data_IF_145384564455
#
_entry.id   IF_145384564455
#
_cell.length_a   1.000
_cell.length_b   1.000
_cell.length_c   1.000
_cell.angle_alpha   90.00
_cell.angle_beta   90.00
_cell.angle_gamma   90.00
#
_symmetry.space_group_name_H-M   'P 1'
#
loop_
_entity.id
_entity.type
_entity.pdbx_description
1 polymer ?
#
# COMPACT_ATOMS: atom_id res chain seq x y z
N UNK A 1 -14.05 -17.19 2.80
CA UNK A 1 -13.78 -16.88 1.47
C UNK A 1 -13.29 -15.76 1.51
N UNK A 2 -12.04 -15.44 0.66
CA UNK A 2 -11.53 -16.29 -0.32
C UNK A 2 -10.19 -16.67 0.17
N UNK A 3 -9.73 -17.63 0.01
CA UNK A 3 -7.89 -18.19 0.07
C UNK A 3 -6.76 -17.38 -0.74
N UNK A 4 -7.77 -17.01 -1.92
CA UNK A 4 -6.50 -16.59 -2.90
C UNK A 4 -6.70 -15.10 -3.51
N UNK A 5 -7.43 -14.18 -2.70
CA UNK A 5 -7.42 -12.87 -2.76
C UNK A 5 -6.35 -12.10 -2.39
N UNK A 6 -5.12 -12.72 -1.83
CA UNK A 6 -4.01 -11.80 -1.42
C UNK A 6 -3.31 -12.24 -3.34
N UNK A 7 -3.05 -13.56 -3.44
CA UNK A 7 -2.36 -13.69 -4.68
C UNK A 7 -3.10 -12.81 -5.85
N UNK A 8 -4.15 -12.67 -6.48
CA UNK A 8 -4.54 -12.34 -7.06
C UNK A 8 -4.84 -10.72 -6.81
N UNK A 9 -4.62 -10.34 -5.99
CA UNK A 9 -3.86 -8.74 -5.61
C UNK A 9 -2.53 -8.42 -6.15
N UNK A 10 -2.12 -9.36 -5.70
CA UNK A 10 -0.35 -9.30 -5.50
C UNK A 10 -0.60 -9.37 -7.34
N UNK A 11 -1.01 -10.33 -7.71
CA UNK A 11 -0.86 -10.85 -9.71
C UNK A 11 -1.16 -9.44 -10.18
N UNK A 12 -2.37 -8.86 -9.90
CA UNK A 12 -2.67 -7.89 -10.35
C UNK A 12 -2.14 -6.35 -10.17
N UNK A 13 -1.84 -6.01 -9.25
CA UNK A 13 -0.81 -4.73 -8.81
C UNK A 13 0.55 -5.71 -9.34
N UNK A 14 1.11 -6.72 -9.62
CA UNK A 14 2.52 -7.08 -10.51
C UNK A 14 1.80 -6.33 -11.94
N UNK A 15 0.75 -6.73 -12.60
CA UNK A 15 0.68 -6.55 -14.12
C UNK A 15 0.10 -5.22 -13.97
N UNK A 16 -0.72 -4.29 -13.42
CA UNK A 16 -0.80 -3.15 -13.29
C UNK A 16 0.60 -2.42 -13.43
N UNK A 17 1.55 -2.43 -12.34
CA UNK A 17 2.80 -2.02 -12.21
C UNK A 17 3.92 -1.83 -12.86
N UNK A 18 3.98 -3.26 -13.57
CA UNK A 18 4.67 -3.69 -15.24
C UNK A 18 4.38 -3.00 -15.82
N UNK A 19 3.23 -2.55 -16.74
CA UNK A 19 2.76 -1.94 -17.89
C UNK A 19 3.13 -0.49 -17.41
N UNK A 20 2.79 0.31 -16.07
CA UNK A 20 2.97 1.80 -16.25
C UNK A 20 4.81 2.17 -15.82
N UNK A 21 4.93 0.96 -15.76
CA UNK A 21 6.62 1.16 -15.51
C UNK A 21 7.38 1.03 -16.73
N UNK A 22 6.62 0.59 -17.64
CA UNK A 22 7.27 -0.29 -19.32
C UNK A 22 6.82 1.37 -20.46
N UNK A 23 5.48 1.22 -20.17
CA UNK A 23 4.89 2.88 -20.66
C UNK A 23 5.55 4.11 -20.06
N UNK A 24 4.96 4.72 -19.02
CA UNK A 24 5.72 5.93 -18.43
C UNK A 24 7.12 6.11 -17.70
N UNK A 25 7.77 5.60 -17.36
CA UNK A 25 9.26 5.47 -16.63
C UNK A 25 8.62 5.98 -14.96
N UNK A 26 7.57 5.37 -14.54
CA UNK A 26 7.48 5.45 -13.69
C UNK A 26 6.24 5.06 -13.08
N UNK A 27 5.57 4.37 -11.46
CA UNK A 27 4.78 3.49 -10.94
C UNK A 27 3.26 4.39 -10.96
N UNK A 28 2.51 3.79 -10.80
CA UNK A 28 1.39 4.13 -11.24
C UNK A 28 0.77 4.88 -10.51
N UNK A 29 1.68 5.25 -8.81
CA UNK A 29 0.77 6.12 -8.00
C UNK A 29 2.10 7.09 -8.44
N UNK A 30 3.21 6.98 -8.91
CA UNK A 30 4.04 8.07 -9.59
C UNK A 30 3.33 8.98 -10.54
N UNK A 31 2.95 7.94 -11.60
CA UNK A 31 2.29 8.57 -12.31
C UNK A 31 1.08 9.38 -12.15
N UNK A 32 -0.05 9.38 -11.93
CA UNK A 32 -1.17 9.52 -11.15
C UNK A 32 -0.70 11.32 -10.55
N UNK A 33 0.51 10.88 -9.54
CA UNK A 33 1.22 12.73 -8.97
C UNK A 33 2.30 13.35 -9.49
N UNK A 34 2.15 13.02 -11.20
CA UNK A 34 3.05 13.44 -11.68
C UNK A 34 4.40 13.33 -11.65
N UNK A 35 5.11 11.98 -11.43
CA UNK A 35 6.28 12.10 -10.91
C UNK A 35 7.11 10.88 -11.41
N UNK A 36 8.22 11.12 -11.90
CA UNK A 36 9.09 10.56 -13.04
C UNK A 36 10.29 10.05 -11.81
N UNK A 37 10.44 8.23 -12.54
CA UNK A 37 12.06 8.28 -12.46
C UNK A 37 13.27 8.15 -12.76
N UNK A 38 14.28 8.66 -12.34
CA UNK A 38 15.54 9.09 -13.60
C UNK A 38 16.59 8.25 -13.12
N UNK A 39 17.66 7.28 -13.64
CA UNK A 39 18.45 6.46 -13.44
C UNK A 39 19.62 7.56 -12.36
N UNK A 40 19.72 7.49 -11.28
CA UNK A 40 21.04 8.44 -10.71
C UNK A 40 22.46 7.93 -11.71
N UNK A 41 22.56 6.99 -12.46
CA UNK A 41 24.04 7.13 -12.99
C UNK A 41 24.70 8.07 -13.89
N UNK A 42 25.83 8.76 -13.15
CA UNK A 42 26.56 9.95 -13.26
C UNK A 42 27.19 9.07 -14.69
N UNK A 43 26.57 9.56 -15.94
CA UNK A 43 27.89 10.03 -17.08
C UNK A 43 26.41 10.24 -18.32
N UNK A 44 26.84 11.18 -18.45
CA UNK A 44 26.81 11.76 -19.78
C UNK A 44 25.98 11.45 -21.12
N UNK A 45 24.91 12.49 -21.48
CA UNK A 45 24.42 12.30 -22.62
C UNK A 45 23.59 11.17 -22.88
N UNK A 46 22.05 10.80 -22.26
CA UNK A 46 21.29 9.97 -23.26
C UNK A 46 20.11 10.57 -23.53
N UNK A 47 19.51 11.01 -24.96
CA UNK A 47 18.64 11.64 -25.23
C UNK A 47 17.47 10.06 -25.46
N UNK A 48 17.76 8.93 -24.74
CA UNK A 48 17.22 8.02 -24.93
C UNK A 48 16.58 7.42 -23.84
N UNK A 49 15.34 8.14 -23.73
CA UNK A 49 14.14 8.05 -22.62
C UNK A 49 13.96 6.44 -22.02
N UNK A 50 14.48 5.90 -22.05
CA UNK A 50 14.12 4.52 -21.07
C UNK A 50 15.27 3.84 -20.42
N UNK A 51 14.59 3.74 -19.03
CA UNK A 51 15.30 3.32 -17.66
C UNK A 51 15.81 1.73 -18.23
N UNK A 52 17.14 1.38 -17.88
CA UNK A 52 17.75 0.44 -17.81
C UNK A 52 16.89 -1.02 -17.69
N UNK A 53 16.90 -2.06 -17.94
CA UNK A 53 15.94 -3.02 -17.51
C UNK A 53 15.87 -3.88 -16.19
N UNK A 54 17.23 -3.49 -15.61
CA UNK A 54 17.55 -3.88 -14.14
C UNK A 54 17.10 -3.24 -13.11
N UNK A 55 17.13 -1.65 -13.49
CA UNK A 55 16.32 -0.50 -12.09
C UNK A 55 15.14 -1.01 -12.77
N UNK A 56 14.05 -0.73 -13.37
CA UNK A 56 12.97 -1.47 -13.91
C UNK A 56 12.63 -2.65 -12.80
N UNK A 57 13.37 -4.09 -12.63
CA UNK A 57 13.25 -5.00 -12.05
C UNK A 57 13.48 -4.94 -10.38
N UNK A 58 14.53 -4.03 -10.47
CA UNK A 58 14.42 -4.40 -9.06
C UNK A 58 13.28 -2.58 -8.59
N UNK A 59 12.66 -2.18 -8.99
CA UNK A 59 11.45 -1.14 -8.71
C UNK A 59 10.73 -2.39 -8.64
N UNK A 60 10.27 -2.63 -9.33
CA UNK A 60 8.83 -3.72 -9.50
C UNK A 60 9.12 -4.62 -8.18
N UNK A 61 10.28 -5.14 -7.85
CA UNK A 61 10.51 -6.04 -6.75
C UNK A 61 10.64 -5.53 -5.49
N UNK A 62 11.02 -3.93 -5.40
CA UNK A 62 10.82 -3.45 -3.97
C UNK A 62 9.10 -2.80 -4.04
N UNK A 63 8.59 -2.33 -4.98
CA UNK A 63 6.69 -2.32 -4.97
C UNK A 63 6.24 -3.40 -5.05
N UNK A 64 6.47 -4.40 -5.33
CA UNK A 64 5.11 -5.11 -5.23
C UNK A 64 5.28 -6.52 -4.07
N UNK A 65 7.15 -7.25 -4.77
CA UNK A 65 7.20 -8.35 -3.84
C UNK A 65 7.95 -7.90 -2.58
N UNK A 66 8.35 -6.97 -2.25
CA UNK A 66 8.52 -6.71 -0.66
C UNK A 66 7.74 -6.55 0.12
N UNK A 67 6.36 -5.38 -0.01
CA UNK A 67 5.41 -5.61 0.76
C UNK A 67 4.49 -6.83 0.54
N UNK A 68 4.66 -7.54 -0.40
CA UNK A 68 3.57 -9.21 0.16
C UNK A 68 4.59 -10.08 0.79
N UNK A 69 6.05 -9.91 1.09
CA UNK A 69 6.55 -11.06 1.90
C UNK A 69 6.95 -10.15 3.24
N UNK A 70 6.47 -8.69 3.28
CA UNK A 70 6.42 -8.19 4.70
C UNK A 70 5.54 -8.77 4.95
N UNK A 71 3.93 -8.61 4.42
CA UNK A 71 2.71 -8.79 5.11
C UNK A 71 2.49 -10.62 5.32
N UNK A 72 3.43 -11.33 4.65
CA UNK A 72 3.11 -13.04 4.66
C UNK A 72 4.28 -13.42 6.00
N UNK A 73 5.22 -12.41 6.26
CA UNK A 73 5.76 -12.79 7.83
C UNK A 73 5.12 -12.13 8.79
N UNK A 74 4.66 -11.15 8.59
CA UNK A 74 3.60 -10.11 9.62
C UNK A 74 2.46 -11.19 9.71
N UNK A 75 2.00 -11.73 9.27
CA UNK A 75 0.64 -13.18 9.21
C UNK A 75 1.16 -14.19 10.16
N UNK A 76 2.39 -14.90 9.49
CA UNK A 76 2.78 -15.97 9.77
C UNK A 76 3.47 -15.79 11.07
N UNK A 77 3.51 -14.44 11.93
CA UNK A 77 4.44 -14.06 12.87
C UNK A 77 3.08 -14.22 13.97
N UNK A 78 1.88 -13.33 13.20
CA UNK A 78 0.72 -13.30 14.72
C UNK A 78 -0.05 -15.28 14.67
N UNK A 79 0.00 -15.84 13.62
CA UNK A 79 -0.09 -16.94 13.53
C UNK A 79 0.64 -18.16 14.69
N UNK A 80 1.91 -17.69 14.86
CA UNK A 80 2.74 -18.53 15.27
C UNK A 80 2.51 -18.27 16.78
N UNK A 81 2.49 -16.63 17.08
CA UNK A 81 2.60 -15.86 18.55
C UNK A 81 1.26 -16.45 19.10
N UNK A 82 0.18 -16.79 18.42
CA UNK A 82 -1.18 -17.44 18.96
C UNK A 82 -1.13 -18.55 18.77
N UNK A 83 -0.37 -19.72 18.09
CA UNK A 83 -0.51 -20.95 18.72
C UNK A 83 0.66 -21.25 19.89
N UNK A 84 1.92 -20.34 19.81
CA UNK A 84 2.38 -20.46 21.02
C UNK A 84 2.00 -20.18 22.47
N UNK A 85 0.85 -19.06 22.48
CA UNK A 85 0.14 -18.68 23.04
C UNK A 85 -1.10 -19.50 24.05
N UNK A 86 -1.71 -19.85 22.95
CA UNK A 86 -2.61 -20.89 22.79
C UNK A 86 -2.19 -22.55 23.61
N UNK A 87 -0.91 -22.88 23.75
CA UNK A 87 -0.44 -23.83 24.21
C UNK A 87 -0.25 -25.09 23.15
N UNK A 88 -0.94 -24.75 21.81
CA UNK A 88 -1.07 -26.03 20.81
C UNK A 88 0.29 -26.12 20.27
N UNK A 89 1.33 -25.31 20.48
CA UNK A 89 2.61 -26.43 20.03
C UNK A 89 2.77 -27.60 20.35
N UNK A 90 2.95 -28.43 19.73
CA UNK A 90 3.38 -29.83 20.35
C UNK A 90 5.34 -29.53 20.31
N UNK A 91 5.19 -30.28 21.72
CA UNK A 91 6.53 -29.88 23.12
C UNK A 91 7.78 -30.55 22.19
N UNK A 92 7.88 -31.44 21.12
CA UNK A 92 9.11 -32.21 21.26
C UNK A 92 10.13 -32.51 20.07
N UNK A 93 10.17 -31.15 18.84
CA UNK A 93 10.84 -30.97 17.93
C UNK A 93 11.91 -29.56 18.52
N UNK A 94 13.14 -29.93 17.66
CA UNK A 94 13.74 -28.32 17.44
C UNK A 94 13.26 -27.34 16.86
N UNK A 95 12.35 -27.63 15.44
CA UNK A 95 11.36 -26.86 15.05
C UNK A 95 10.43 -25.88 15.51
N UNK A 96 10.19 -26.13 16.80
CA UNK A 96 9.70 -25.80 17.92
C UNK A 96 10.52 -24.61 18.52
N UNK A 97 11.49 -25.00 18.77
CA UNK A 97 12.28 -23.63 19.22
C UNK A 97 12.77 -22.60 18.28
N UNK A 98 13.00 -23.12 16.78
CA UNK A 98 13.31 -21.72 16.20
C UNK A 98 12.01 -21.40 15.70
N UNK A 99 11.21 -22.03 16.02
CA UNK A 99 9.81 -20.91 15.94
C UNK A 99 9.34 -19.63 17.07
N UNK A 100 9.63 -20.60 17.83
CA UNK A 100 9.87 -19.45 19.36
C UNK A 100 11.09 -18.43 19.25
N UNK A 101 12.19 -19.27 18.88
CA UNK A 101 13.10 -17.77 18.52
C UNK A 101 12.79 -16.85 17.22
N UNK A 102 12.08 -17.23 16.15
CA UNK A 102 11.56 -16.57 15.36
C UNK A 102 10.76 -15.49 15.88
N UNK A 103 9.48 -15.61 16.67
CA UNK A 103 8.85 -14.65 17.37
C UNK A 103 9.83 -14.30 18.34
N UNK A 104 10.23 -14.61 19.07
CA UNK A 104 11.06 -13.55 19.77
C UNK A 104 11.97 -12.84 18.94
N UNK A 105 12.86 -12.79 17.69
CA UNK A 105 13.48 -11.98 17.02
C UNK A 105 12.73 -11.05 15.81
N UNK A 106 11.40 -11.70 15.38
CA UNK A 106 10.51 -10.89 14.52
C UNK A 106 10.18 -9.12 14.92
N UNK A 107 9.69 -9.27 16.56
CA UNK A 107 9.86 -7.77 16.50
C UNK A 107 10.98 -6.71 16.69
N UNK A 108 11.85 -7.06 16.76
CA UNK A 108 13.70 -6.37 16.75
C UNK A 108 13.59 -6.04 15.24
N UNK A 109 13.38 -7.46 13.90
CA UNK A 109 13.77 -6.79 12.99
C UNK A 109 12.52 -5.74 12.51
N UNK A 110 11.49 -6.41 12.92
CA UNK A 110 10.21 -5.27 12.09
C UNK A 110 10.86 -3.51 13.11
N UNK A 111 11.00 -3.71 14.05
CA UNK A 111 11.41 -2.39 14.64
C UNK A 111 12.93 -1.36 13.85
N UNK A 112 13.81 -2.28 13.44
CA UNK A 112 14.93 -2.02 12.77
C UNK A 112 14.32 -1.70 11.41
N UNK A 113 13.49 -2.31 10.89
CA UNK A 113 12.88 -1.96 9.41
C UNK A 113 12.30 -0.55 9.58
N UNK A 114 11.28 -0.27 9.92
CA UNK A 114 10.78 0.91 10.85
C UNK A 114 11.43 2.09 10.81
N UNK A 115 12.33 1.64 12.10
CA UNK A 115 13.25 2.30 12.32
C UNK A 115 14.00 3.30 11.10
N UNK A 116 14.30 2.06 10.02
CA UNK A 116 15.30 2.64 9.10
C UNK A 116 14.83 3.44 7.87
N UNK A 117 13.39 3.47 7.63
CA UNK A 117 12.02 4.42 7.06
C UNK A 117 12.47 5.93 7.66
N UNK A 118 12.65 5.67 9.08
CA UNK A 118 12.29 7.01 9.79
C UNK A 118 13.63 7.52 9.83
N UNK A 119 14.74 7.27 9.71
CA UNK A 119 16.18 8.10 9.43
C UNK A 119 16.34 8.20 8.30
N UNK A 120 15.77 7.48 6.88
CA UNK A 120 15.70 8.25 5.44
C UNK A 120 14.70 9.37 5.52
N UNK A 121 13.45 9.18 6.44
CA UNK A 121 12.47 10.71 5.78
C UNK A 121 13.47 11.81 6.68
N UNK A 122 14.04 11.26 8.34
CA UNK A 122 14.51 12.68 8.83
C UNK A 122 15.82 13.28 7.97
N UNK A 123 16.81 12.60 7.59
CA UNK A 123 17.81 12.55 6.37
C UNK A 123 16.91 13.47 5.27
N UNK A 124 15.90 12.96 4.81
CA UNK A 124 15.49 13.55 3.49
C UNK A 124 15.04 14.94 4.00
N UNK A 125 14.41 14.97 4.80
CA UNK A 125 13.58 16.48 5.97
C UNK A 125 14.79 17.25 5.72
N UNK A 126 16.14 17.11 6.37
CA UNK A 126 17.33 17.90 6.39
C UNK A 126 18.35 18.19 5.35
N UNK A 127 17.68 17.91 3.95
CA UNK A 127 18.51 17.93 2.87
C UNK A 127 19.40 17.42 2.33
N UNK A 128 19.74 16.65 3.36
CA UNK A 128 21.01 15.63 3.21
C UNK A 128 20.97 14.44 1.96
N UNK A 129 19.91 13.94 2.38
CA UNK A 129 19.53 13.15 1.57
C UNK A 129 18.55 12.99 0.43
N UNK A 130 18.39 12.74 -1.01
CA UNK A 130 17.91 12.83 -1.76
C UNK A 130 16.65 11.77 -1.99
N UNK A 131 16.86 10.94 -1.08
CA UNK A 131 15.95 9.77 -1.14
C UNK A 131 15.32 9.72 0.33
N UNK A 132 13.80 9.63 0.53
CA UNK A 132 12.55 10.04 0.98
C UNK A 132 12.59 8.48 1.55
N UNK A 133 13.32 7.21 0.89
CA UNK A 133 12.83 5.84 1.29
C UNK A 133 14.16 4.75 1.41
N UNK A 134 14.20 3.66 1.98
CA UNK A 134 15.54 2.88 1.77
C UNK A 134 15.49 1.92 0.31
N UNK A 135 14.04 2.38 0.09
CA UNK A 135 13.45 1.37 -1.40
C UNK A 135 13.65 2.33 -2.54
N UNK A 136 13.77 3.53 -2.67
CA UNK A 136 13.84 4.23 -3.73
C UNK A 136 15.36 4.44 -3.82
N UNK A 137 16.47 4.48 -2.35
CA UNK A 137 17.84 4.20 -2.48
C UNK A 137 17.97 2.83 -3.27
N UNK A 138 17.37 1.57 -2.76
CA UNK A 138 17.72 0.07 -3.40
C UNK A 138 17.50 0.08 -4.99
N UNK A 139 16.67 0.83 -5.41
CA UNK A 139 16.19 0.64 -6.84
C UNK A 139 17.22 1.47 -7.81
N UNK A 140 18.18 2.72 -6.95
CA UNK A 140 18.98 3.17 -7.69
C UNK A 140 18.84 4.83 -8.57
N UNK A 141 17.19 4.98 -8.03
CA UNK A 141 16.20 5.55 -8.95
C UNK A 141 15.84 7.11 -8.07
N UNK A 142 15.97 8.53 -8.56
CA UNK A 142 15.45 9.35 -7.96
C UNK A 142 13.89 9.64 -8.70
N UNK A 143 13.33 10.19 -7.94
CA UNK A 143 12.51 10.60 -8.13
C UNK A 143 12.34 12.14 -8.52
N UNK A 144 11.65 12.60 -9.65
CA UNK A 144 11.87 13.84 -10.14
C UNK A 144 10.54 14.34 -10.80
N UNK A 145 10.27 15.51 -10.15
CA UNK A 145 8.61 15.48 -10.29
C UNK A 145 8.73 16.57 -11.72
N UNK A 146 7.53 15.88 -12.90
CA UNK A 146 7.41 16.29 -14.28
C UNK A 146 7.45 17.92 -14.19
N UNK A 147 7.82 18.49 -14.23
CA UNK A 147 7.93 20.02 -14.13
C UNK A 147 7.01 20.55 -15.82
N UNK A 148 6.41 20.95 -16.17
CA UNK A 148 5.46 21.24 -17.07
C UNK A 148 5.84 21.79 -18.35
N UNK A 149 6.91 22.20 -17.89
CA UNK A 149 8.27 22.54 -19.52
C UNK A 149 8.43 21.32 -20.75
N UNK A 150 8.12 20.19 -20.12
CA UNK A 150 8.61 19.03 -20.80
C UNK A 150 7.16 18.91 -21.82
N UNK A 151 5.99 18.87 -21.20
CA UNK A 151 4.83 19.11 -21.70
C UNK A 151 4.59 19.84 -23.16
N UNK A 152 5.47 21.09 -23.14
CA UNK A 152 4.94 21.50 -24.38
C UNK A 152 5.97 21.28 -25.39
N UNK A 153 7.35 20.58 -25.06
CA UNK A 153 7.89 19.68 -26.08
C UNK A 153 7.57 18.55 -26.49
N UNK A 154 6.60 17.66 -26.22
CA UNK A 154 5.62 16.40 -26.50
C UNK A 154 4.46 16.96 -27.05
N UNK A 155 3.77 18.38 -26.62
CA UNK A 155 2.45 18.95 -27.33
C UNK A 155 2.88 19.34 -28.81
N UNK A 156 4.19 19.97 -29.14
CA UNK A 156 4.42 20.44 -30.55
C UNK A 156 5.52 19.40 -31.42
N UNK A 157 5.71 18.03 -30.81
CA UNK A 157 5.51 17.06 -31.46
C UNK A 157 4.36 16.63 -32.42
N UNK A 158 3.24 16.07 -31.49
CA UNK A 158 2.06 15.48 -31.59
C UNK A 158 1.19 16.60 -32.87
N UNK A 159 0.98 17.72 -32.67
CA UNK A 159 0.60 18.49 -34.28
C UNK A 159 1.35 17.89 -35.72
N UNK A 160 2.85 18.55 -35.70
CA UNK A 160 3.25 17.94 -36.79
C UNK A 160 3.00 16.32 -37.41
N UNK A 161 2.89 15.33 -36.53
CA UNK A 161 2.56 13.82 -37.22
C UNK A 161 1.02 13.75 -37.07
N UNK A 162 0.36 14.27 -37.31
CA UNK A 162 -0.84 13.94 -37.43
C UNK A 162 -1.01 14.72 -38.99
N UNK A 163 -0.15 15.68 -39.57
CA UNK A 163 -0.53 15.79 -41.22
C UNK A 163 0.14 14.90 -42.10
N UNK A 164 0.97 14.19 -41.52
CA UNK A 164 1.71 13.29 -42.73
C UNK A 164 1.92 11.62 -42.26
N UNK A 165 0.60 10.94 -41.65
CA UNK A 165 0.21 9.58 -41.49
C UNK A 165 -0.57 9.49 -42.09
N UNK A 166 -0.73 8.41 -43.03
CA UNK A 166 -2.06 7.65 -43.66
C UNK A 166 -2.86 7.19 -42.89
N UNK A 167 -4.06 6.47 -43.57
CA UNK A 167 -5.69 6.81 -43.38
C UNK A 167 -5.57 5.59 -41.64
N UNK A 168 -4.61 4.54 -42.32
CA UNK A 168 -4.82 3.01 -41.00
C UNK A 168 -3.96 3.84 -40.01
N UNK A 169 -2.74 4.59 -40.07
CA UNK A 169 -1.97 5.00 -38.93
C UNK A 169 -2.83 5.94 -38.18
N UNK A 170 -3.61 6.91 -38.57
CA UNK A 170 -4.70 7.63 -38.57
C UNK A 170 -5.84 6.99 -37.52
N UNK A 171 -6.04 5.81 -37.91
CA UNK A 171 -6.94 4.79 -36.67
C UNK A 171 -5.96 4.14 -35.71
N UNK A 172 -4.83 3.77 -35.60
CA UNK A 172 -3.87 3.39 -34.82
C UNK A 172 -3.92 4.56 -34.11
N UNK A 173 -3.57 5.16 -34.35
CA UNK A 173 -3.57 6.86 -33.08
C UNK A 173 -4.43 7.23 -32.43
N UNK A 174 -5.40 7.28 -33.20
CA UNK A 174 -6.74 7.91 -32.54
C UNK A 174 -7.30 6.28 -31.32
N UNK A 175 -6.80 5.11 -31.86
CA UNK A 175 -7.34 3.50 -30.56
C UNK A 175 -6.46 4.13 -29.49
N UNK A 176 -4.85 4.38 -30.26
CA UNK A 176 -3.95 4.09 -28.50
C UNK A 176 -4.60 5.82 -28.23
N UNK A 177 -4.90 6.80 -28.72
CA UNK A 177 -5.30 8.12 -27.67
C UNK A 177 -7.05 7.37 -26.91
N UNK A 178 -7.68 6.94 -27.48
CA UNK A 178 -9.09 6.25 -26.77
C UNK A 178 -8.33 5.72 -25.62
N UNK A 179 -7.57 4.50 -25.85
CA UNK A 179 -7.32 3.40 -24.98
C UNK A 179 -5.97 4.48 -23.60
N UNK A 180 -5.86 5.63 -24.10
CA UNK A 180 -5.03 6.43 -22.96
C UNK A 180 -5.68 7.13 -22.24
N UNK A 181 -6.86 7.65 -23.05
CA UNK A 181 -8.17 8.17 -22.17
C UNK A 181 -8.87 7.54 -21.97
N UNK A 182 -9.32 6.42 -22.43
CA UNK A 182 -10.22 5.06 -21.39
C UNK A 182 -9.34 4.92 -20.40
N UNK A 183 -8.02 4.57 -20.28
CA UNK A 183 -6.76 4.18 -19.20
C UNK A 183 -7.30 5.58 -17.69
N UNK A 184 -7.33 6.72 -18.32
CA UNK A 184 -6.96 7.99 -17.58
C UNK A 184 -8.37 7.94 -17.00
N UNK A 185 -9.72 8.00 -17.61
CA UNK A 185 -10.78 7.39 -16.89
C UNK A 185 -11.22 6.66 -15.99
N UNK A 186 -10.39 5.63 -16.08
CA UNK A 186 -10.47 4.15 -15.30
C UNK A 186 -9.50 4.55 -14.43
N UNK A 187 -8.56 5.22 -14.56
CA UNK A 187 -7.85 5.50 -13.25
C UNK A 187 -8.19 6.48 -11.99
N UNK A 188 -8.89 7.51 -12.65
CA UNK A 188 -9.32 8.11 -11.91
C UNK A 188 -10.89 7.56 -11.50
N UNK A 189 -11.74 7.24 -11.94
CA UNK A 189 -12.83 6.45 -11.39
C UNK A 189 -12.19 5.54 -10.32
N UNK A 190 -11.58 4.65 -10.51
CA UNK A 190 -10.80 4.13 -9.70
C UNK A 190 -9.90 4.64 -8.30
N UNK A 191 -9.40 5.84 -8.71
CA UNK A 191 -9.05 6.41 -7.73
C UNK A 191 -10.68 6.97 -6.92
N UNK A 192 -11.42 7.70 -7.35
CA UNK A 192 -12.82 7.86 -6.59
C UNK A 192 -14.00 6.92 -6.03
N UNK A 193 -13.49 5.78 -6.58
CA UNK A 193 -13.97 4.41 -5.80
C UNK A 193 -13.24 3.88 -5.29
N UNK A 194 -12.05 4.04 -4.57
CA UNK A 194 -10.74 4.11 -3.75
C UNK A 194 -11.21 4.90 -1.98
N UNK A 195 -11.37 6.11 -2.79
CA UNK A 195 -11.40 7.11 -1.67
C UNK A 195 -13.24 6.69 -0.93
N UNK A 196 -14.04 6.32 -2.32
CA UNK A 196 -15.67 5.82 -1.65
C UNK A 196 -15.44 4.84 -0.65
N UNK A 197 -14.51 4.25 -0.65
CA UNK A 197 -14.38 2.78 -0.11
C UNK A 197 -13.63 3.20 1.43
N UNK A 198 -12.52 3.99 1.80
CA UNK A 198 -12.04 4.45 2.51
C UNK A 198 -13.18 5.54 3.49
N UNK A 199 -13.90 6.16 2.93
CA UNK A 199 -15.33 7.04 3.87
C UNK A 199 -15.96 5.66 4.17
N UNK A 200 -16.26 4.86 2.95
CA UNK A 200 -17.30 3.80 4.28
C UNK A 200 -16.21 3.09 5.42
N UNK A 201 -15.27 2.83 5.09
CA UNK A 201 -14.32 1.91 6.33
C UNK A 201 -14.33 2.92 7.51
N UNK A 202 -14.02 4.32 7.24
CA UNK A 202 -14.16 5.43 8.38
C UNK A 202 -15.73 5.01 8.93
N UNK A 203 -16.62 5.22 7.87
CA UNK A 203 -18.14 5.43 8.57
C UNK A 203 -18.44 4.30 9.39
N UNK A 204 -18.15 3.37 8.65
CA UNK A 204 -18.80 1.87 9.76
C UNK A 204 -17.75 2.06 11.14
N UNK A 205 -16.07 2.06 10.60
CA UNK A 205 -15.38 1.96 12.28
C UNK A 205 -16.03 3.16 12.85
N UNK A 206 -16.65 4.29 12.52
CA UNK A 206 -16.98 5.20 13.73
C UNK A 206 -18.14 5.06 13.82
N UNK A 207 -19.12 3.92 13.51
CA UNK A 207 -20.75 3.88 13.90
C UNK A 207 -20.16 2.56 14.76
N UNK A 208 -19.51 1.69 14.59
CA UNK A 208 -18.76 0.72 15.90
C UNK A 208 -18.20 1.22 16.75
N UNK A 209 -17.42 2.61 17.09
CA UNK A 209 -16.94 3.19 17.99
C UNK A 209 -17.31 4.44 18.95
N UNK A 210 -18.43 4.80 18.28
CA UNK A 210 -19.38 6.23 18.69
C UNK A 210 -20.01 5.76 20.14
N UNK A 211 -19.67 6.45 21.01
CA UNK A 211 -20.66 5.97 22.42
C UNK A 211 -21.76 6.85 22.39
N UNK A 212 -22.75 6.08 21.92
CA UNK A 212 -23.97 6.43 21.19
C UNK A 212 -24.56 7.39 21.73
N UNK A 213 -24.62 8.60 21.26
CA UNK A 213 -25.10 10.12 21.66
C UNK A 213 -26.46 10.10 22.18
N UNK A 214 -27.00 9.02 21.86
CA UNK A 214 -28.81 8.37 21.84
C UNK A 214 -28.27 7.39 23.56
N UNK A 215 -27.52 7.25 24.16
CA UNK A 215 -27.67 6.30 25.58
C UNK A 215 -28.03 7.09 26.27
N UNK A 216 -29.21 6.98 26.64
CA UNK A 216 -29.26 7.68 27.88
C UNK A 216 -28.87 6.97 29.30
N UNK A 217 -28.56 7.89 30.32
CA UNK A 217 -28.20 7.52 31.33
C UNK A 217 -28.86 6.07 31.66
N UNK A 218 -28.26 5.00 31.74
CA UNK A 218 -28.87 4.33 32.42
C UNK A 218 -29.35 3.66 34.03
N UNK A 219 -30.55 3.84 34.45
CA UNK A 219 -31.17 4.45 35.54
C UNK A 219 -29.87 3.45 37.07
N UNK A 220 -29.77 4.07 37.67
CA UNK A 220 -28.66 3.26 39.01
C UNK A 220 -29.94 1.90 39.30
N UNK A 221 -29.65 1.21 39.31
CA UNK A 221 -30.34 -0.34 39.78
C UNK A 221 -30.69 0.39 40.83
N UNK A 222 -32.52 0.04 41.58
CA UNK A 222 -33.02 0.53 42.56
C UNK A 222 -32.55 -0.44 44.03
N UNK A 223 -32.19 0.69 44.88
CA UNK A 223 -31.54 0.12 46.24
C UNK A 223 -32.75 -0.33 47.04
N UNK A 224 -32.17 -1.63 47.05
CA UNK A 224 -33.02 -2.56 47.61
C UNK A 224 -32.51 -2.98 49.03
N UNK A 225 -33.38 -1.91 50.06
CA UNK A 225 -33.46 -1.92 51.29
C UNK A 225 -33.29 -3.09 51.78
N UNK A 226 -32.55 -3.71 52.88
CA UNK A 226 -32.12 -5.08 53.03
C UNK A 226 -33.19 -5.95 53.75
N UNK A 227 -34.77 -4.87 54.47
CA UNK A 227 -35.23 -5.27 55.56
C UNK A 227 -36.13 -5.70 55.01
N UNK A 228 -36.35 -6.51 53.50
CA UNK A 228 -37.55 -7.07 53.13
C UNK A 228 -37.31 -8.39 52.72
N UNK A 229 -36.14 -8.72 52.81
CA UNK A 229 -35.74 -10.64 53.12
C UNK A 229 -35.81 -11.03 53.72
N UNK A 230 -36.18 -10.28 54.72
CA UNK A 230 -36.61 -10.96 56.27
C UNK A 230 -37.95 -11.46 56.82
N UNK A 231 -38.99 -10.25 55.99
CA UNK A 231 -40.00 -10.03 56.15
C UNK A 231 -41.04 -11.53 55.55
N UNK A 232 -39.99 -11.86 54.41
CA UNK A 232 -40.55 -12.78 53.66
C UNK A 232 -40.42 -14.33 53.89
N UNK A 233 -39.35 -14.53 54.94
CA UNK A 233 -38.78 -16.07 55.18
C UNK A 233 -39.58 -16.67 57.30
N UNK A 234 -40.09 -15.47 57.46
CA UNK A 234 -40.45 -15.45 58.74
C UNK A 234 -42.06 -16.18 58.95
N UNK A 235 -42.91 -15.90 57.60
CA UNK A 235 -44.04 -16.43 57.30
C UNK A 235 -44.32 -18.28 56.58
N UNK A 236 -43.21 -18.91 56.84
CA UNK A 236 -43.19 -20.64 56.71
C UNK A 236 -42.14 -21.33 57.32
N UNK A 237 -42.94 -20.70 58.84
CA UNK A 237 -42.65 -21.64 60.09
C UNK A 237 -43.85 -21.22 60.54
#
# INVERSE_FOLDING_TARGET
MLRFYDEIYTILDLILQNYYLHSHSGSFAENFYGIKRIACQKDQKQEDTKLPRSCLLKSILCLVILPYIKHKLDFMFEELRHKINTGRLSQNTLLCKLYKAFVAVYPYVHMVWEGSFLVYLISYMFGKSKWHSPFVRLSGVELVHQQEEDLQSTHVQSSEVWQDLSLNNKLLFACKTAVNLTAVTLSTGLSVGVFFLQFLDWWYTSDNNAPSLLAMPTPDPPKVSGILVIIMLHHYW
#
